data_IF_716035974741
#
_entry.id   IF_716035974741
#
_cell.length_a   1.000
_cell.length_b   1.000
_cell.length_c   1.000
_cell.angle_alpha   90.00
_cell.angle_beta   90.00
_cell.angle_gamma   90.00
#
_symmetry.space_group_name_H-M   'P 1'
#
loop_
_entity.id
_entity.type
_entity.pdbx_description
1 polymer ?
#
# COMPACT_ATOMS: atom_id res chain seq x y z
N UNK A 1 -0.29 -5.17 13.36
CA UNK A 1 -0.28 -4.09 13.77
C UNK A 1 0.67 -2.45 13.06
N UNK A 2 0.10 -1.88 13.13
CA UNK A 2 0.87 -0.49 12.48
C UNK A 2 1.52 0.80 13.08
N UNK A 3 2.86 0.39 13.51
CA UNK A 3 3.48 1.78 14.46
C UNK A 3 4.46 2.56 13.77
N UNK A 4 4.75 3.68 14.29
CA UNK A 4 5.74 4.55 14.16
C UNK A 4 7.14 4.21 15.01
N UNK A 5 6.82 2.78 15.49
CA UNK A 5 7.80 2.09 16.26
C UNK A 5 8.59 2.56 17.55
N UNK A 6 8.14 3.44 17.92
CA UNK A 6 8.48 4.36 19.27
C UNK A 6 8.55 3.88 20.28
N UNK A 7 7.31 3.04 20.48
CA UNK A 7 6.90 2.27 22.20
C UNK A 7 6.88 0.62 21.88
N UNK A 8 7.39 0.07 20.44
CA UNK A 8 7.13 -1.36 20.19
C UNK A 8 7.48 -2.65 21.22
N UNK A 9 8.81 -1.94 21.61
CA UNK A 9 9.29 -2.79 23.28
C UNK A 9 8.55 -2.53 24.06
N UNK A 10 7.57 -1.79 24.50
CA UNK A 10 6.20 -2.00 25.17
C UNK A 10 5.56 -3.12 25.18
N UNK A 11 5.40 -3.85 24.23
CA UNK A 11 4.74 -5.00 23.57
C UNK A 11 5.31 -6.27 24.51
N UNK A 12 6.58 -6.05 24.80
CA UNK A 12 7.11 -7.57 24.93
C UNK A 12 6.86 -8.68 24.52
N UNK A 13 6.57 -10.05 24.85
CA UNK A 13 6.04 -11.17 24.28
C UNK A 13 4.92 -10.95 23.32
N UNK A 14 3.93 -10.20 23.73
CA UNK A 14 3.12 -10.01 23.33
C UNK A 14 3.03 -9.53 21.39
N UNK A 15 4.48 -9.26 21.03
CA UNK A 15 4.34 -9.08 19.57
C UNK A 15 4.03 -10.23 19.13
N UNK A 16 4.76 -11.46 19.30
CA UNK A 16 4.12 -12.56 18.33
C UNK A 16 3.11 -12.97 18.49
N UNK A 17 1.90 -11.95 19.13
CA UNK A 17 0.66 -12.64 19.14
C UNK A 17 -0.34 -11.26 17.79
N UNK A 18 0.77 -11.12 16.44
CA UNK A 18 0.77 -10.13 15.62
C UNK A 18 0.79 -11.20 14.49
N UNK A 19 0.09 -11.20 13.46
CA UNK A 19 0.69 -11.83 12.28
C UNK A 19 1.64 -11.03 10.93
N UNK A 20 1.52 -10.13 11.27
CA UNK A 20 2.20 -8.64 10.64
C UNK A 20 2.03 -7.47 11.61
N UNK A 21 3.26 -6.67 10.90
CA UNK A 21 3.92 -5.63 11.89
C UNK A 21 4.11 -4.29 10.65
N UNK A 22 3.50 -3.29 10.77
CA UNK A 22 3.60 -2.41 9.56
C UNK A 22 4.55 -1.24 10.59
N UNK A 23 5.86 -1.15 9.99
CA UNK A 23 6.87 0.07 10.48
C UNK A 23 6.30 1.19 9.99
N UNK A 24 6.23 2.32 9.97
CA UNK A 24 6.04 3.39 9.67
C UNK A 24 7.57 4.80 9.30
N UNK A 25 7.95 3.88 8.01
CA UNK A 25 8.94 4.57 7.56
C UNK A 25 8.78 4.83 6.08
N UNK A 26 9.17 6.06 5.25
CA UNK A 26 8.83 6.68 3.93
C UNK A 26 10.40 6.74 3.32
N UNK A 27 11.63 5.68 3.07
CA UNK A 27 12.36 5.60 2.67
C UNK A 27 13.73 5.54 3.29
N UNK A 28 14.83 6.20 2.82
CA UNK A 28 16.37 6.95 2.75
C UNK A 28 16.10 7.51 4.48
N UNK A 29 17.23 8.08 5.19
CA UNK A 29 16.86 8.35 6.41
C UNK A 29 16.21 9.59 6.01
N UNK A 30 17.09 10.56 5.20
CA UNK A 30 16.79 11.89 4.68
C UNK A 30 14.78 12.30 4.20
N UNK A 31 14.57 11.10 3.66
CA UNK A 31 13.20 11.24 3.57
C UNK A 31 12.34 11.13 4.19
N UNK A 32 12.59 9.97 5.04
CA UNK A 32 11.61 9.75 6.56
C UNK A 32 12.09 10.75 7.57
N UNK A 33 12.87 11.30 7.76
CA UNK A 33 13.26 12.28 8.74
C UNK A 33 12.62 13.60 8.36
N UNK A 34 12.72 14.11 7.21
CA UNK A 34 11.92 15.44 6.53
C UNK A 34 10.68 15.37 6.70
N UNK A 35 9.40 13.89 6.90
CA UNK A 35 8.10 13.86 7.02
C UNK A 35 7.59 13.90 7.97
N UNK A 36 8.69 12.66 9.02
CA UNK A 36 7.77 12.14 10.58
C UNK A 36 8.48 13.06 11.22
N UNK A 37 9.64 13.78 11.36
CA UNK A 37 10.84 14.48 12.41
C UNK A 37 11.96 13.84 12.39
N UNK A 38 13.07 14.67 12.91
CA UNK A 38 14.44 13.93 12.89
C UNK A 38 14.56 12.83 13.75
N UNK A 39 15.73 11.63 13.42
CA UNK A 39 15.52 10.88 13.88
C UNK A 39 14.51 9.65 14.12
N UNK A 40 13.31 9.66 13.49
CA UNK A 40 12.78 9.03 13.22
C UNK A 40 12.66 7.70 12.13
N UNK A 41 13.82 8.02 11.55
CA UNK A 41 14.34 6.75 10.59
C UNK A 41 15.29 5.95 11.75
N UNK A 42 15.89 6.71 12.40
CA UNK A 42 16.67 5.50 13.13
C UNK A 42 15.70 4.73 14.54
N UNK A 43 14.82 5.20 14.83
CA UNK A 43 14.27 4.37 15.83
C UNK A 43 13.50 3.91 15.00
N UNK A 44 12.72 4.01 13.83
CA UNK A 44 12.16 2.41 13.11
C UNK A 44 13.13 1.42 12.77
N UNK A 45 14.42 1.81 12.62
CA UNK A 45 15.57 0.75 12.31
C UNK A 45 16.26 -0.03 14.13
N UNK A 46 15.51 0.82 14.95
CA UNK A 46 15.68 0.23 16.16
C UNK A 46 14.62 -0.77 16.30
N UNK A 47 13.86 -0.06 16.28
CA UNK A 47 12.25 -0.87 16.38
C UNK A 47 12.05 -2.60 15.55
N UNK A 48 12.85 -2.48 14.15
CA UNK A 48 13.08 -3.23 13.57
C UNK A 48 14.08 -4.06 13.96
N UNK A 49 15.21 -4.03 14.56
CA UNK A 49 15.97 -4.91 15.52
C UNK A 49 15.68 -5.14 16.46
N UNK A 50 14.82 -4.82 17.22
CA UNK A 50 14.03 -5.23 18.24
C UNK A 50 13.38 -6.08 18.38
N UNK A 51 12.40 -6.61 17.14
CA UNK A 51 11.23 -7.51 16.60
C UNK A 51 12.51 -8.65 16.35
N UNK A 52 13.34 -8.09 15.50
CA UNK A 52 14.65 -9.60 15.39
C UNK A 52 15.46 -10.35 16.34
N UNK A 53 15.69 -9.20 17.47
CA UNK A 53 15.84 -9.51 19.02
C UNK A 53 15.04 -10.68 19.19
N UNK A 54 13.77 -10.50 19.41
CA UNK A 54 12.44 -11.14 20.49
C UNK A 54 12.16 -12.14 19.48
N UNK A 55 12.90 -12.38 18.23
CA UNK A 55 12.69 -13.78 17.22
C UNK A 55 11.15 -13.78 16.68
N UNK A 56 10.69 -12.80 16.18
CA UNK A 56 9.22 -12.25 15.95
C UNK A 56 9.10 -13.14 14.60
N UNK A 57 8.86 -13.80 14.01
CA UNK A 57 8.44 -14.54 13.11
C UNK A 57 7.58 -13.78 11.79
N UNK A 58 6.45 -13.28 12.14
CA UNK A 58 5.46 -12.55 11.88
C UNK A 58 6.00 -11.70 10.60
N UNK A 59 5.19 -11.09 10.02
CA UNK A 59 5.59 -10.02 8.55
C UNK A 59 5.94 -8.79 9.06
N UNK A 60 7.22 -8.22 8.79
CA UNK A 60 7.70 -7.38 9.27
C UNK A 60 7.71 -6.32 8.53
N UNK A 61 6.83 -5.09 7.62
CA UNK A 61 6.64 -4.73 6.64
C UNK A 61 6.94 -2.78 6.25
N UNK A 62 7.87 -2.68 5.46
CA UNK A 62 8.01 -0.75 5.69
C UNK A 62 6.92 -0.22 5.07
N UNK A 63 5.64 0.55 5.50
CA UNK A 63 5.02 1.30 5.03
C UNK A 63 4.93 2.47 5.21
N UNK A 64 5.73 2.87 3.92
CA UNK A 64 6.06 4.70 3.55
C UNK A 64 4.17 5.01 3.19
N UNK A 65 4.16 6.53 3.19
CA UNK A 65 3.89 8.02 2.44
C UNK A 65 4.13 8.37 1.70
N UNK A 66 4.51 7.93 0.18
CA UNK A 66 4.88 9.10 -0.74
C UNK A 66 4.23 9.81 -0.91
N UNK A 67 5.25 11.38 -0.53
CA UNK A 67 5.02 12.48 -0.95
C UNK A 67 6.25 13.43 -1.70
N UNK A 68 5.48 14.58 -2.07
CA UNK A 68 6.43 15.61 -2.99
C UNK A 68 8.23 15.17 -2.95
N UNK A 69 8.49 14.91 -2.01
CA UNK A 69 10.26 14.36 -2.08
C UNK A 69 10.18 12.93 -2.37
N UNK A 70 9.90 12.53 -2.38
CA UNK A 70 9.67 10.65 -2.05
C UNK A 70 10.53 10.38 -3.73
N UNK A 71 11.62 9.84 -3.90
CA UNK A 71 11.73 9.21 -4.60
C UNK A 71 11.52 7.53 -4.83
N UNK A 72 10.30 7.41 -5.34
CA UNK A 72 10.04 5.73 -5.33
C UNK A 72 10.72 4.86 -5.41
N UNK A 73 11.99 4.82 -6.30
CA UNK A 73 12.31 3.81 -6.74
C UNK A 73 14.03 4.22 -5.61
N UNK A 74 14.72 4.65 -5.24
CA UNK A 74 15.61 4.94 -4.76
C UNK A 74 15.26 4.59 -3.30
N UNK A 75 14.26 4.94 -2.42
CA UNK A 75 13.32 5.07 -1.28
C UNK A 75 12.72 3.54 -1.02
N UNK A 76 12.13 2.90 -1.88
CA UNK A 76 12.01 1.21 -2.08
C UNK A 76 12.79 0.41 -2.03
N UNK A 77 13.63 0.61 -3.06
CA UNK A 77 15.19 -0.09 -3.15
C UNK A 77 15.97 0.21 -1.80
N UNK A 78 16.23 1.12 -1.49
CA UNK A 78 16.53 0.85 0.12
C UNK A 78 16.00 0.29 1.21
N UNK A 79 14.99 0.32 1.35
CA UNK A 79 14.45 -0.47 2.52
C UNK A 79 13.80 -1.73 2.13
N UNK A 80 14.13 -2.23 0.93
CA UNK A 80 13.86 -3.78 0.31
C UNK A 80 15.42 -4.33 1.06
N UNK A 81 16.73 -3.54 1.55
CA UNK A 81 17.75 -4.05 2.43
C UNK A 81 17.16 -4.32 4.09
N UNK A 82 16.46 -3.82 4.25
CA UNK A 82 16.13 -4.29 5.37
C UNK A 82 14.65 -4.81 6.16
N UNK A 83 14.05 -4.93 5.13
CA UNK A 83 12.16 -5.38 5.53
C UNK A 83 12.28 -6.49 4.23
N UNK A 84 11.36 -7.42 4.77
CA UNK A 84 10.93 -8.31 3.85
C UNK A 84 9.96 -7.92 2.81
N UNK A 85 8.90 -6.88 3.44
CA UNK A 85 8.08 -6.33 2.20
C UNK A 85 8.36 -4.63 2.72
N UNK A 86 7.64 -4.54 1.39
CA UNK A 86 8.08 -2.38 1.45
C UNK A 86 6.07 -2.23 0.24
N UNK A 87 5.54 -1.62 1.43
CA UNK A 87 4.93 -0.82 0.88
C UNK A 87 4.40 0.65 1.22
N UNK A 88 3.82 1.04 -0.05
CA UNK A 88 3.63 2.82 0.01
C UNK A 88 2.13 3.03 -0.36
N UNK A 89 1.62 4.17 0.19
CA UNK A 89 0.71 4.97 -0.29
C UNK A 89 0.95 6.14 -0.69
N UNK A 90 0.10 6.80 -2.01
CA UNK A 90 0.24 7.87 -2.30
C UNK A 90 -0.67 9.12 -1.35
N UNK A 91 0.28 10.19 -1.12
CA UNK A 91 -0.16 11.52 0.03
C UNK A 91 -0.59 12.45 -1.88
N UNK A 92 -2.01 11.56 -2.07
CA UNK A 92 -2.55 12.25 -3.14
C UNK A 92 -4.38 12.91 -2.36
N UNK A 93 -4.87 13.61 -2.73
CA UNK A 93 -5.79 14.00 -2.23
C UNK A 93 -6.37 14.57 -0.90
N UNK A 94 -5.35 14.13 0.06
CA UNK A 94 -5.46 14.58 1.66
C UNK A 94 -5.15 15.51 1.70
N UNK A 95 -3.49 15.56 1.90
CA UNK A 95 -2.58 16.52 2.55
C UNK A 95 -2.80 18.25 1.72
N UNK A 96 -2.09 19.41 2.70
CA UNK A 96 -2.04 20.49 2.04
C UNK A 96 -0.75 20.46 1.37
N UNK A 97 0.07 19.82 1.49
CA UNK A 97 1.32 19.58 1.20
C UNK A 97 2.26 19.94 -0.08
N UNK A 98 0.90 19.92 -0.96
CA UNK A 98 0.83 19.95 -2.39
C UNK A 98 -0.63 20.28 -3.08
N UNK A 99 -0.85 20.70 -4.29
CA UNK A 99 -1.81 21.13 -4.95
C UNK A 99 -1.79 19.85 -6.44
N UNK A 100 -2.58 19.82 -7.30
CA UNK A 100 -2.97 18.87 -7.60
C UNK A 100 -2.10 19.21 -9.55
N UNK A 101 -1.49 20.57 -9.39
CA UNK A 101 -0.40 20.40 -10.29
C UNK A 101 0.92 20.35 -9.70
N UNK A 102 1.26 20.63 -8.35
CA UNK A 102 2.67 20.17 -7.63
C UNK A 102 2.92 18.32 -8.14
N UNK A 103 1.62 17.69 -7.41
CA UNK A 103 1.40 16.51 -7.62
C UNK A 103 1.36 15.94 -8.92
N UNK A 104 0.72 16.26 -10.32
CA UNK A 104 1.07 15.89 -11.39
C UNK A 104 2.25 16.28 -11.84
N UNK A 105 3.44 17.21 -11.60
CA UNK A 105 4.48 17.65 -11.65
C UNK A 105 5.56 16.64 -11.12
N UNK A 106 5.32 16.32 -10.20
CA UNK A 106 5.97 14.94 -9.48
C UNK A 106 5.68 13.61 -9.75
N UNK A 107 4.38 13.34 -10.49
CA UNK A 107 4.41 12.06 -11.28
C UNK A 107 5.05 12.00 -12.22
N UNK A 108 4.62 12.60 -13.28
CA UNK A 108 5.31 13.03 -14.06
C UNK A 108 7.08 12.69 -14.26
N UNK A 109 7.99 13.59 -13.39
CA UNK A 109 8.91 14.15 -13.21
C UNK A 109 9.96 12.86 -12.30
N UNK A 110 8.88 11.93 -11.25
CA UNK A 110 10.08 11.03 -10.63
C UNK A 110 8.97 10.13 -10.31
N UNK A 111 7.57 10.13 -9.97
CA UNK A 111 6.79 8.68 -9.68
C UNK A 111 6.81 7.82 -10.87
N UNK A 112 6.76 7.85 -11.75
CA UNK A 112 6.37 7.22 -12.69
C UNK A 112 7.57 6.68 -13.69
N UNK A 113 8.96 7.67 -13.60
CA UNK A 113 9.82 6.61 -14.15
C UNK A 113 10.66 5.75 -13.21
N UNK A 114 10.29 6.39 -12.05
CA UNK A 114 10.52 5.46 -10.61
C UNK A 114 9.69 4.16 -10.63
N UNK A 115 8.35 4.42 -11.25
CA UNK A 115 7.74 2.95 -11.54
C UNK A 115 8.26 1.96 -12.01
N UNK A 116 8.87 2.50 -13.31
CA UNK A 116 9.18 2.06 -14.40
C UNK A 116 10.98 1.41 -13.92
N UNK A 117 11.72 2.04 -13.54
CA UNK A 117 13.08 1.60 -12.67
C UNK A 117 12.55 0.56 -11.84
N UNK A 118 11.69 0.82 -11.22
CA UNK A 118 11.30 -0.61 -10.10
C UNK A 118 11.15 -1.93 -10.84
N UNK A 119 10.06 -1.72 -11.89
CA UNK A 119 9.60 -3.08 -12.06
C UNK A 119 10.70 -3.54 -13.47
N UNK A 120 11.43 -3.21 -14.08
CA UNK A 120 12.89 -3.36 -14.56
C UNK A 120 13.43 -3.98 -13.62
N UNK A 121 13.67 -3.29 -12.35
CA UNK A 121 14.59 -4.23 -11.59
C UNK A 121 14.10 -5.44 -10.90
N UNK A 122 12.84 -5.44 -10.72
CA UNK A 122 11.78 -6.51 -10.24
C UNK A 122 12.11 -7.39 -11.38
N UNK A 123 11.60 -7.28 -12.54
CA UNK A 123 11.38 -7.89 -13.60
C UNK A 123 12.95 -9.25 -13.56
N UNK A 124 14.62 -8.46 -13.49
CA UNK A 124 15.29 -8.78 -13.53
C UNK A 124 15.62 -9.72 -12.23
N UNK A 125 15.26 -9.28 -10.87
CA UNK A 125 15.37 -10.38 -9.59
C UNK A 125 14.26 -11.62 -10.01
N UNK A 126 13.28 -11.37 -10.70
CA UNK A 126 12.41 -12.87 -10.95
C UNK A 126 12.98 -13.51 -11.85
N UNK A 127 13.97 -12.68 -12.73
CA UNK A 127 14.79 -13.74 -13.79
C UNK A 127 16.30 -14.64 -13.17
N UNK A 128 16.49 -13.84 -12.02
CA UNK A 128 17.48 -14.78 -11.00
C UNK A 128 16.77 -15.79 -10.04
N UNK A 129 15.45 -15.97 -10.06
CA UNK A 129 14.58 -16.71 -9.09
C UNK A 129 14.54 -16.63 -7.70
N UNK A 130 14.37 -14.94 -7.72
CA UNK A 130 14.53 -13.91 -6.22
C UNK A 130 13.02 -12.95 -6.54
N UNK A 131 12.17 -12.68 -5.79
CA UNK A 131 11.10 -12.48 -5.66
C UNK A 131 11.21 -11.13 -4.26
N UNK A 132 11.89 -10.10 -4.61
CA UNK A 132 11.38 -9.02 -4.05
C UNK A 132 9.91 -9.11 -3.39
N UNK A 133 9.73 -8.41 -2.01
CA UNK A 133 8.69 -8.21 -1.32
C UNK A 133 8.52 -6.87 -1.75
N UNK A 134 8.20 -6.24 -2.83
CA UNK A 134 7.26 -5.18 -3.54
C UNK A 134 5.28 -4.87 -3.58
N UNK A 135 5.26 -5.04 -2.48
CA UNK A 135 3.87 -5.36 -1.98
C UNK A 135 2.72 -4.68 -3.11
N UNK A 136 2.55 -3.73 -3.76
CA UNK A 136 1.97 -3.61 -4.88
C UNK A 136 2.00 -4.11 -6.27
N UNK A 137 3.41 -4.35 -6.22
CA UNK A 137 3.37 -5.43 -7.56
C UNK A 137 2.66 -6.81 -7.49
N UNK A 138 3.22 -7.55 -5.72
CA UNK A 138 2.86 -8.86 -5.71
C UNK A 138 1.47 -9.02 -5.56
N UNK A 139 0.83 -7.59 -5.27
CA UNK A 139 -0.75 -7.82 -5.02
C UNK A 139 -1.52 -7.89 -6.34
N UNK A 140 -0.97 -7.28 -7.12
CA UNK A 140 -1.48 -6.62 -8.61
C UNK A 140 -0.94 -8.18 -9.24
N UNK A 141 -0.04 -8.73 -9.20
CA UNK A 141 0.07 -9.90 -10.19
C UNK A 141 -0.53 -11.37 -9.26
N UNK A 142 -1.24 -10.87 -8.05
CA UNK A 142 -2.03 -12.16 -7.51
C UNK A 142 -3.50 -11.77 -8.29
N UNK A 143 -4.06 -10.34 -8.45
CA UNK A 143 -5.39 -10.28 -8.68
C UNK A 143 -5.06 -10.35 -10.63
N UNK A 144 -4.03 -10.54 -11.37
CA UNK A 144 -3.52 -10.96 -12.39
C UNK A 144 -3.78 -12.48 -12.96
N UNK A 145 -3.17 -12.88 -11.93
CA UNK A 145 -3.68 -14.55 -11.98
C UNK A 145 -4.72 -15.22 -11.67
N UNK A 146 -5.35 -14.62 -10.09
CA UNK A 146 -6.33 -14.73 -9.48
C UNK A 146 -8.01 -14.40 -9.48
N UNK A 147 -7.51 -13.23 -10.42
CA UNK A 147 -8.85 -12.36 -10.35
C UNK A 147 -8.88 -11.51 -9.16
N UNK A 148 -10.10 -10.69 -9.20
CA UNK A 148 -10.70 -9.89 -8.02
C UNK A 148 -12.00 -9.54 -8.16
N UNK A 149 -12.50 -9.03 -7.03
CA UNK A 149 -13.65 -8.28 -7.35
C UNK A 149 -14.07 -6.99 -6.46
N UNK A 150 -14.09 -6.38 -6.25
CA UNK A 150 -14.40 -4.94 -5.17
C UNK A 150 -12.92 -4.72 -4.91
N UNK A 151 -12.95 -3.69 -3.87
CA UNK A 151 -11.68 -2.80 -3.68
C UNK A 151 -10.83 -4.05 -3.28
N UNK A 152 -9.31 -3.80 -3.28
CA UNK A 152 -8.19 -4.70 -2.66
C UNK A 152 -7.88 -4.49 -1.40
N UNK A 153 -8.14 -3.53 -0.50
CA UNK A 153 -8.42 -3.05 0.79
C UNK A 153 -9.75 -3.91 1.49
N UNK A 154 -10.68 -4.39 0.46
CA UNK A 154 -11.84 -4.75 1.12
C UNK A 154 -12.69 -3.49 1.53
N UNK A 155 -12.46 -2.44 2.25
CA UNK A 155 -13.05 -1.29 2.97
C UNK A 155 -14.54 -0.69 1.86
N UNK A 156 -15.55 -0.54 3.20
CA UNK A 156 -17.25 -0.68 3.14
C UNK A 156 -17.81 -2.11 2.46
N UNK A 157 -16.88 -3.56 2.54
CA UNK A 157 -17.38 -5.03 2.34
C UNK A 157 -17.15 -5.81 3.69
N UNK A 158 -15.80 -6.16 3.16
CA UNK A 158 -14.88 -7.40 3.66
C UNK A 158 -13.97 -7.30 5.06
N UNK A 159 -13.52 -5.44 4.75
CA UNK A 159 -13.03 -5.12 5.73
C UNK A 159 -14.16 -3.53 6.10
N UNK A 160 -13.95 -3.60 8.02
CA UNK A 160 -14.53 -2.26 8.36
C UNK A 160 -13.62 -1.90 9.66
N UNK A 161 -13.70 -0.32 9.93
CA UNK A 161 -12.95 0.03 11.20
C UNK A 161 -14.46 0.50 12.04
N UNK A 162 -13.66 0.19 13.13
CA UNK A 162 -14.41 0.53 14.48
C UNK A 162 -13.64 1.66 15.14
N UNK A 163 -14.24 3.08 15.21
CA UNK A 163 -13.92 4.25 16.24
C UNK A 163 -13.89 4.24 17.49
N UNK A 164 -13.08 5.20 17.55
CA UNK A 164 -12.70 4.81 19.36
C UNK A 164 -14.00 5.36 20.12
N UNK A 165 -14.97 6.19 19.30
CA UNK A 165 -16.16 6.35 20.07
C UNK A 165 -17.14 5.34 19.84
N UNK A 166 -16.87 3.69 18.96
CA UNK A 166 -17.47 3.12 19.06
C UNK A 166 -18.59 3.05 17.41
N UNK A 167 -18.45 3.84 16.87
CA UNK A 167 -18.50 4.16 15.66
C UNK A 167 -18.50 2.48 14.55
N UNK A 168 -19.33 1.80 13.29
CA UNK A 168 -18.81 1.09 12.71
C UNK A 168 -18.62 1.73 10.98
N UNK A 169 -17.75 2.11 10.23
CA UNK A 169 -17.23 2.68 9.02
C UNK A 169 -16.48 2.08 8.20
N UNK A 170 -16.41 1.94 7.00
CA UNK A 170 -16.22 1.67 5.58
C UNK A 170 -14.61 1.44 5.77
N UNK A 171 -13.75 3.07 5.84
CA UNK A 171 -12.59 2.91 5.94
C UNK A 171 -12.45 4.04 7.03
N UNK A 172 -11.07 3.74 7.70
CA UNK A 172 -10.70 4.76 8.52
C UNK A 172 -9.74 6.05 7.95
N UNK A 173 -9.72 6.32 7.00
CA UNK A 173 -9.29 7.85 6.63
C UNK A 173 -10.37 8.51 6.40
N UNK A 174 -11.93 8.73 6.09
CA UNK A 174 -12.79 8.71 6.44
C UNK A 174 -13.77 9.28 7.07
N UNK A 175 -13.45 9.47 8.46
CA UNK A 175 -14.05 8.78 9.70
C UNK A 175 -14.93 9.96 10.23
N UNK A 176 -15.14 11.24 9.74
CA UNK A 176 -15.86 12.17 9.88
C UNK A 176 -17.51 12.26 8.71
N UNK A 177 -16.89 11.20 7.35
CA UNK A 177 -17.93 11.44 6.30
C UNK A 177 -19.35 10.94 6.57
N UNK A 178 -20.11 11.31 6.50
CA UNK A 178 -21.40 10.41 6.54
C UNK A 178 -21.71 8.92 5.90
N UNK A 179 -21.53 9.14 4.17
CA UNK A 179 -21.22 8.41 3.18
C UNK A 179 -20.22 6.70 3.83
N UNK A 180 -19.54 7.25 4.88
CA UNK A 180 -18.92 6.21 5.35
C UNK A 180 -19.43 5.32 6.61
N UNK A 181 -20.44 5.60 6.92
CA UNK A 181 -21.25 5.19 8.24
C UNK A 181 -21.16 3.85 8.00
N UNK A 182 -21.37 2.70 8.27
CA UNK A 182 -21.74 1.14 7.91
C UNK A 182 -22.87 0.91 8.90
N UNK A 183 -23.39 1.30 9.90
CA UNK A 183 -24.53 1.30 10.83
C UNK A 183 -23.99 0.64 11.99
N UNK A 184 -23.98 -0.36 12.41
CA UNK A 184 -23.60 -1.27 13.87
C UNK A 184 -23.83 -2.52 13.50
N UNK A 185 -23.25 -3.25 14.56
CA UNK A 185 -23.25 -4.83 14.75
C UNK A 185 -24.21 -5.63 14.15
N UNK A 186 -25.36 -5.31 14.27
CA UNK A 186 -26.66 -5.93 14.39
C UNK A 186 -26.92 -5.56 12.78
N UNK A 187 -26.74 -4.32 12.07
CA UNK A 187 -27.62 -3.96 10.61
C UNK A 187 -26.54 -3.40 9.98
N UNK A 188 -24.76 -4.31 9.44
CA UNK A 188 -23.91 -3.65 8.66
C UNK A 188 -24.41 -3.41 7.23
N UNK A 189 -24.34 -2.00 7.17
CA UNK A 189 -24.14 -1.67 5.41
C UNK A 189 -22.87 -1.72 4.64
N UNK A 190 -22.98 -2.32 3.47
CA UNK A 190 -22.64 -2.22 2.53
C UNK A 190 -21.96 -0.87 1.66
N UNK A 191 -20.77 -0.15 1.56
CA UNK A 191 -20.38 0.77 0.92
C UNK A 191 -19.93 0.49 -0.51
N UNK A 192 -20.70 0.80 -1.46
CA UNK A 192 -20.20 0.81 -3.00
C UNK A 192 -19.48 1.62 -3.56
N UNK A 193 -19.03 1.29 -4.55
CA UNK A 193 -18.93 2.40 -5.63
C UNK A 193 -19.39 1.41 -7.33
N UNK A 194 -19.33 3.12 -7.93
CA UNK A 194 -20.20 2.42 -9.42
C UNK A 194 -19.33 3.08 -10.19
N UNK A 195 -20.21 3.67 -11.35
CA UNK A 195 -19.60 4.04 -12.26
C UNK A 195 -18.72 5.21 -11.90
N UNK A 196 -17.16 5.31 -12.80
CA UNK A 196 -16.64 4.91 -14.03
C UNK A 196 -15.90 3.52 -13.84
N UNK A 197 -15.62 3.14 -12.97
CA UNK A 197 -14.92 2.34 -12.39
C UNK A 197 -15.72 0.72 -12.34
N UNK A 198 -16.80 0.68 -11.81
CA UNK A 198 -17.44 -0.81 -12.53
C UNK A 198 -17.56 -1.32 -14.12
N UNK A 199 -17.24 -0.47 -14.79
CA UNK A 199 -16.95 -1.08 -16.22
C UNK A 199 -15.90 -0.81 -16.63
N UNK A 200 -15.21 -0.51 -16.13
CA UNK A 200 -13.72 -0.04 -16.56
C UNK A 200 -12.80 -1.41 -16.63
N UNK A 201 -11.97 -1.65 -18.00
CA UNK A 201 -11.43 -2.75 -18.56
C UNK A 201 -10.50 -3.13 -17.75
N UNK A 202 -10.08 -2.51 -16.04
CA UNK A 202 -8.98 -3.11 -15.50
C UNK A 202 -9.44 -3.67 -13.90
N UNK A 203 -10.99 -3.42 -14.17
CA UNK A 203 -11.68 -3.13 -12.76
C UNK A 203 -11.40 -4.64 -11.95
N UNK A 204 -11.14 -5.52 -12.85
CA UNK A 204 -10.94 -6.83 -11.93
C UNK A 204 -9.34 -6.65 -11.31
N UNK A 205 -8.45 -6.23 -11.71
CA UNK A 205 -7.36 -5.93 -10.95
C UNK A 205 -7.20 -4.59 -10.13
N UNK A 206 -7.49 -3.17 -10.60
CA UNK A 206 -7.59 -2.48 -9.57
C UNK A 206 -8.45 -2.15 -8.67
N UNK A 207 -9.82 -3.22 -9.06
CA UNK A 207 -11.07 -2.79 -8.28
C UNK A 207 -11.62 -1.55 -7.51
N UNK A 208 -11.27 -0.48 -8.37
CA UNK A 208 -12.28 0.85 -8.02
C UNK A 208 -10.81 1.47 -7.23
N UNK A 209 -9.63 0.99 -7.04
CA UNK A 209 -8.68 1.15 -6.06
C UNK A 209 -9.05 2.13 -4.55
N UNK A 210 -9.22 3.44 -4.21
CA UNK A 210 -9.19 4.41 -3.03
C UNK A 210 -10.84 3.97 -2.46
N UNK A 211 -11.47 3.56 -1.70
CA UNK A 211 -12.97 3.98 -1.62
C UNK A 211 -13.12 5.64 -0.94
N UNK A 212 -12.00 5.98 -0.62
CA UNK A 212 -12.07 7.39 -0.19
C UNK A 212 -11.88 8.11 -1.28
N UNK A 213 -10.75 7.96 -1.94
CA UNK A 213 -10.99 8.73 -3.23
C UNK A 213 -11.89 8.62 -4.48
N UNK A 214 -12.42 7.84 -4.42
CA UNK A 214 -13.37 7.57 -5.57
C UNK A 214 -14.70 8.33 -4.56
N UNK A 215 -15.24 8.08 -3.48
CA UNK A 215 -16.26 8.99 -3.11
C UNK A 215 -16.08 10.85 -3.19
N UNK A 216 -14.88 10.90 -2.53
CA UNK A 216 -14.28 12.42 -2.03
C UNK A 216 -14.49 13.36 -3.48
N UNK A 217 -13.37 12.72 -4.46
CA UNK A 217 -12.81 13.30 -5.39
C UNK A 217 -12.45 14.80 -4.87
N UNK A 218 -11.62 15.23 -4.21
CA UNK A 218 -11.23 16.35 -3.64
C UNK A 218 -10.48 17.30 -4.60
N UNK A 219 -9.42 16.74 -5.39
CA UNK A 219 -9.43 17.18 -6.82
C UNK A 219 -10.05 17.09 -7.99
N UNK A 220 -11.11 16.89 -8.08
CA UNK A 220 -12.20 16.68 -9.14
C UNK A 220 -11.97 15.86 -9.63
N UNK A 221 -12.90 15.85 -11.00
CA UNK A 221 -12.61 14.74 -11.78
C UNK A 221 -10.90 14.35 -12.88
N UNK A 222 -10.20 15.44 -12.22
CA UNK A 222 -9.09 15.52 -13.15
C UNK A 222 -8.43 14.84 -12.58
N UNK A 223 -8.44 15.39 -10.99
CA UNK A 223 -7.34 14.51 -9.99
C UNK A 223 -7.78 12.74 -10.16
N UNK A 224 -8.82 12.74 -9.86
CA UNK A 224 -9.11 11.21 -10.16
C UNK A 224 -8.54 10.52 -11.64
N UNK A 225 -8.98 11.09 -12.48
CA UNK A 225 -8.48 10.31 -13.48
C UNK A 225 -6.71 10.50 -14.24
N UNK A 226 -5.93 11.52 -13.51
CA UNK A 226 -4.72 11.13 -13.23
C UNK A 226 -4.34 9.89 -12.48
N UNK A 227 -5.12 9.98 -11.04
CA UNK A 227 -4.39 8.60 -10.03
C UNK A 227 -5.59 7.20 -10.87
N UNK A 228 -6.81 7.35 -12.04
CA UNK A 228 -6.28 6.17 -12.51
C UNK A 228 -5.53 6.43 -13.48
N UNK A 229 -4.81 7.14 -13.67
CA UNK A 229 -3.79 6.71 -15.10
C UNK A 229 -2.38 6.30 -14.15
N UNK A 230 -1.96 7.02 -13.07
CA UNK A 230 -1.07 5.80 -12.89
C UNK A 230 -1.21 4.65 -12.01
N UNK A 231 -2.10 4.19 -11.99
CA UNK A 231 -2.62 2.78 -11.56
C UNK A 231 -3.26 2.31 -12.59
N UNK A 232 -2.80 2.44 -13.82
CA UNK A 232 -3.21 1.73 -15.32
C UNK A 232 -1.48 1.88 -15.65
N UNK A 233 -0.66 2.82 -15.01
CA UNK A 233 0.68 2.67 -15.65
C UNK A 233 1.48 1.29 -14.66
N UNK A 234 1.21 1.30 -13.28
CA UNK A 234 1.59 0.50 -12.69
C UNK A 234 1.41 -1.09 -12.58
N UNK A 235 -0.46 -1.24 -13.09
CA UNK A 235 -0.80 -2.45 -13.26
C UNK A 235 -0.12 -2.65 -15.11
N UNK A 236 0.24 -1.82 -15.60
CA UNK A 236 0.71 -2.23 -16.89
C UNK A 236 2.23 -3.15 -16.64
N UNK A 237 3.03 -2.17 -15.86
CA UNK A 237 4.45 -2.83 -15.79
C UNK A 237 4.25 -4.25 -15.09
N UNK A 238 3.60 -4.28 -14.15
CA UNK A 238 3.39 -5.63 -13.76
C UNK A 238 2.90 -6.91 -14.62
N UNK A 239 1.65 -6.46 -15.79
CA UNK A 239 1.71 -7.20 -16.29
C UNK A 239 1.98 -7.72 -17.35
N UNK A 240 3.38 -6.50 -17.79
CA UNK A 240 4.47 -7.25 -18.74
C UNK A 240 5.45 -8.33 -17.96
N UNK A 241 5.56 -8.67 -16.66
CA UNK A 241 5.69 -9.54 -16.21
C UNK A 241 4.89 -11.09 -16.38
N UNK A 242 4.33 -10.63 -16.02
CA UNK A 242 2.98 -11.84 -15.81
C UNK A 242 3.30 -13.36 -16.77
N UNK A 243 4.22 -13.65 -17.70
CA UNK A 243 4.30 -14.86 -18.12
C UNK A 243 5.38 -15.24 -17.49
N UNK A 244 6.65 -14.14 -17.07
CA UNK A 244 7.54 -14.69 -15.85
C UNK A 244 7.24 -14.88 -14.54
N UNK A 245 6.23 -14.46 -13.68
CA UNK A 245 5.62 -14.65 -12.90
C UNK A 245 4.88 -15.88 -12.49
N UNK A 246 4.17 -16.45 -13.96
CA UNK A 246 3.23 -17.47 -14.29
C UNK A 246 4.79 -18.41 -14.07
N UNK A 247 5.54 -18.57 -14.52
CA UNK A 247 6.33 -19.48 -14.95
C UNK A 247 7.39 -19.86 -13.66
N UNK A 248 7.20 -19.07 -12.23
CA UNK A 248 7.56 -19.35 -10.94
C UNK A 248 6.60 -19.34 -10.26
N UNK A 249 5.61 -19.00 -10.48
CA UNK A 249 4.38 -20.12 -9.59
C UNK A 249 4.51 -20.50 -8.81
N UNK A 250 5.06 -22.33 -9.73
CA UNK A 250 5.18 -23.40 -8.80
C UNK A 250 5.88 -23.43 -7.82
N UNK A 251 7.39 -22.64 -7.97
CA UNK A 251 8.46 -22.80 -6.68
C UNK A 251 7.49 -21.52 -5.74
N UNK A 252 7.11 -20.27 -6.24
CA UNK A 252 7.13 -19.42 -5.53
C UNK A 252 5.98 -18.44 -5.35
N UNK A 253 5.02 -19.87 -5.17
CA UNK A 253 3.29 -19.60 -4.78
C UNK A 253 2.72 -18.65 -3.76
N UNK A 254 4.06 -18.86 -2.24
CA UNK A 254 3.90 -18.22 -1.45
C UNK A 254 3.97 -16.68 -1.49
N UNK A 255 4.75 -15.86 -2.08
CA UNK A 255 6.08 -15.11 -2.44
C UNK A 255 4.65 -14.04 -3.09
N UNK A 256 4.99 -14.72 -4.56
CA UNK A 256 3.81 -14.07 -5.59
C UNK A 256 2.60 -14.05 -5.43
N UNK A 257 2.04 -14.61 -4.41
CA UNK A 257 0.49 -14.64 -3.83
C UNK A 257 0.11 -13.73 -3.05
N UNK A 258 1.10 -12.39 -2.32
CA UNK A 258 1.02 -11.94 -1.21
C UNK A 258 -0.12 -11.42 -1.62
N UNK A 259 -0.77 -10.35 -0.67
CA UNK A 259 -0.61 -11.17 0.76
C UNK A 259 -1.34 -12.24 1.26
N UNK A 260 -1.24 -13.27 1.76
CA UNK A 260 -1.74 -14.50 2.34
C UNK A 260 -3.32 -14.19 2.76
N UNK A 261 -3.23 -13.02 3.74
CA UNK A 261 -4.94 -12.18 4.07
C UNK A 261 -4.55 -11.24 4.38
N UNK A 262 -5.81 -10.22 4.45
CA UNK A 262 -5.87 -9.00 4.48
C UNK A 262 -4.55 -8.14 5.90
N UNK A 263 -3.31 -7.90 5.28
CA UNK A 263 -2.87 -7.61 6.65
C UNK A 263 -3.10 -6.15 6.54
N UNK A 264 -3.86 -5.35 5.77
CA UNK A 264 -4.17 -4.27 5.53
C UNK A 264 -3.41 -2.97 4.73
N UNK A 265 -2.51 -4.14 4.11
CA UNK A 265 -1.83 -3.18 2.91
C UNK A 265 -2.35 -2.75 1.92
N UNK A 266 -1.89 -1.92 1.14
CA UNK A 266 -3.15 -1.28 -0.21
C UNK A 266 -2.11 -1.75 -1.11
N UNK A 267 -2.78 -2.70 -1.66
CA UNK A 267 -2.76 -2.89 -3.03
C UNK A 267 -2.54 -2.21 -4.45
N UNK A 268 -2.91 -1.29 -4.35
CA UNK A 268 -3.20 0.26 -5.40
C UNK A 268 -2.77 1.32 -4.82
N UNK A 269 -1.37 1.39 -4.73
CA UNK A 269 -0.91 3.06 -3.82
C UNK A 269 -1.89 4.33 -4.35
#
# INVERSE_FOLDING_TARGET
EQTNGFYIDRLGDRVHDFDAILLSVDGRPATTDRYRGEGCHDRVMQARRWLAEQGYEGDVIARMAASRHTDIYEDVTYLLQFFPHVHWQLDAVWSPLWNLQEFRQWTEQSYLPGIDRLAESWTRHLEQDDVPGIVPFLGIARRLIRGGTGLPCGAGRSAMSITTDGRVIGCPIAAEFDWNQMGDFDDVQCIDIGEPCTSCDIYTVCGGRCLFTYKERLWGDEGFTLLCRLTRHLVEQVSAALPLIKSLLPDHERELLYPPFNNTTEIIP
#
